data_IF_384610078853
#
_entry.id   IF_384610078853
#
_cell.length_a   1.000
_cell.length_b   1.000
_cell.length_c   1.000
_cell.angle_alpha   90.00
_cell.angle_beta   90.00
_cell.angle_gamma   90.00
#
_symmetry.space_group_name_H-M   'P 1'
#
loop_
_entity.id
_entity.type
_entity.pdbx_description
1 polymer ?
#
# COMPACT_ATOMS: atom_id res chain seq x y z
N UNK A 1 16.74 -3.55 1.11
CA UNK A 1 16.15 -2.49 1.56
C UNK A 1 15.67 -1.74 0.39
N UNK A 2 14.66 -1.44 -0.07
CA UNK A 2 14.12 -0.36 -1.30
C UNK A 2 14.95 0.71 -1.32
N UNK A 3 16.05 0.86 -2.34
CA UNK A 3 16.68 2.56 -1.74
C UNK A 3 15.93 2.94 -2.13
N UNK A 4 14.51 4.09 -1.84
CA UNK A 4 14.84 5.42 -1.94
C UNK A 4 15.60 6.49 -1.56
N UNK A 5 17.10 6.02 -2.59
CA UNK A 5 17.94 7.14 -2.41
C UNK A 5 17.73 7.95 -3.42
N UNK A 6 16.98 7.52 -4.62
CA UNK A 6 17.36 8.26 -5.86
C UNK A 6 15.44 8.66 -6.01
N UNK A 7 14.62 9.30 -5.25
CA UNK A 7 13.62 9.54 -5.58
C UNK A 7 13.65 10.83 -6.50
N UNK A 8 12.83 10.71 -7.81
CA UNK A 8 12.65 11.86 -8.80
C UNK A 8 11.24 12.86 -8.21
N UNK A 9 11.34 13.62 -7.54
CA UNK A 9 9.87 14.02 -6.96
C UNK A 9 9.28 14.43 -8.03
N UNK A 10 9.85 15.19 -9.30
CA UNK A 10 9.22 16.37 -10.31
C UNK A 10 8.23 15.13 -11.19
N UNK A 11 9.30 14.17 -11.81
CA UNK A 11 9.03 13.22 -12.55
C UNK A 11 7.84 12.32 -11.60
N UNK A 12 7.93 12.11 -10.77
CA UNK A 12 6.53 11.50 -9.87
C UNK A 12 5.64 12.14 -9.88
N UNK A 13 5.19 13.13 -9.73
CA UNK A 13 4.37 14.14 -9.86
C UNK A 13 3.78 14.24 -10.79
N UNK A 14 4.27 14.59 -11.91
CA UNK A 14 4.42 14.61 -13.49
C UNK A 14 3.46 13.23 -14.27
N UNK A 15 4.07 12.11 -13.84
CA UNK A 15 3.66 10.75 -14.19
C UNK A 15 2.79 10.44 -13.09
N UNK A 16 2.27 10.71 -12.69
CA UNK A 16 1.73 10.17 -11.27
C UNK A 16 2.25 8.98 -10.98
N UNK A 17 3.27 8.52 -10.54
CA UNK A 17 3.71 7.26 -10.63
C UNK A 17 5.12 7.54 -9.73
N UNK A 18 5.53 7.04 -9.07
CA UNK A 18 6.45 6.72 -8.03
C UNK A 18 8.07 6.48 -8.83
N UNK A 19 8.76 7.51 -9.41
CA UNK A 19 9.82 6.95 -9.96
C UNK A 19 11.22 7.19 -8.97
N UNK A 20 12.08 6.09 -9.02
CA UNK A 20 12.96 6.01 -8.46
C UNK A 20 13.84 5.24 -8.82
N UNK A 21 15.09 5.84 -8.77
CA UNK A 21 16.49 4.06 -9.55
C UNK A 21 16.19 3.20 -8.62
N UNK A 22 15.90 2.07 -9.41
CA UNK A 22 15.23 0.57 -8.52
C UNK A 22 16.47 -0.17 -9.27
N UNK A 23 17.46 -1.36 -7.56
CA UNK A 23 18.20 -1.59 -8.29
C UNK A 23 18.24 -2.99 -8.77
N UNK A 24 19.28 -3.68 -9.88
CA UNK A 24 18.78 -4.81 -10.63
C UNK A 24 18.19 -5.68 -9.81
N UNK A 25 18.54 -5.76 -9.21
CA UNK A 25 17.67 -7.07 -7.97
C UNK A 25 16.47 -6.75 -7.54
N UNK A 26 15.90 -5.66 -7.25
CA UNK A 26 14.26 -4.91 -7.56
C UNK A 26 14.06 -5.56 -8.74
N UNK A 27 14.45 -5.19 -9.39
CA UNK A 27 14.08 -5.11 -11.31
C UNK A 27 13.48 -6.88 -11.14
N UNK A 28 14.66 -7.70 -10.94
CA UNK A 28 14.54 -8.57 -10.98
C UNK A 28 13.20 -9.95 -10.49
N UNK A 29 13.18 -9.09 -8.96
CA UNK A 29 12.18 -9.68 -8.09
C UNK A 29 10.76 -9.36 -8.90
N UNK A 30 10.79 -8.25 -9.19
CA UNK A 30 9.26 -7.80 -9.52
C UNK A 30 9.11 -8.95 -10.57
N UNK A 31 9.89 -8.69 -11.79
CA UNK A 31 9.55 -9.65 -13.17
C UNK A 31 9.32 -11.25 -12.33
N UNK A 32 9.97 -11.83 -11.29
CA UNK A 32 10.14 -13.18 -10.80
C UNK A 32 8.22 -12.89 -10.41
N UNK A 33 7.94 -11.97 -9.20
CA UNK A 33 6.40 -11.99 -9.19
C UNK A 33 4.98 -11.99 -9.97
N UNK A 34 5.54 -11.46 -10.95
CA UNK A 34 4.66 -11.25 -12.32
C UNK A 34 4.80 -12.47 -12.96
N UNK A 35 5.57 -13.34 -12.83
CA UNK A 35 6.04 -14.39 -13.72
C UNK A 35 5.30 -15.64 -13.06
N UNK A 36 5.48 -15.83 -11.59
CA UNK A 36 5.30 -16.62 -10.70
C UNK A 36 3.86 -16.72 -10.51
N UNK A 37 3.23 -15.55 -10.41
CA UNK A 37 1.41 -15.49 -10.21
C UNK A 37 0.49 -15.31 -11.33
N UNK A 38 1.48 -15.07 -12.41
CA UNK A 38 0.69 -15.60 -14.20
C UNK A 38 0.88 -16.99 -14.25
N UNK A 39 1.84 -17.25 -13.81
CA UNK A 39 1.94 -18.98 -13.76
C UNK A 39 0.79 -19.62 -13.13
N UNK A 40 0.68 -19.43 -11.32
CA UNK A 40 -0.03 -20.12 -11.02
C UNK A 40 -1.59 -19.69 -11.18
N UNK A 41 -1.99 -18.40 -11.85
CA UNK A 41 -3.28 -18.42 -12.32
C UNK A 41 -3.59 -18.89 -13.46
N UNK A 42 -2.85 -19.74 -14.43
CA UNK A 42 -3.00 -20.08 -15.57
C UNK A 42 -3.07 -21.73 -15.48
N UNK A 43 -1.84 -22.39 -14.56
CA UNK A 43 -2.27 -23.83 -14.32
C UNK A 43 -3.82 -23.73 -13.63
N UNK A 44 -3.75 -23.08 -12.40
CA UNK A 44 -4.98 -22.66 -11.78
C UNK A 44 -7.05 -23.03 -12.66
N UNK A 45 -6.35 -22.31 -13.39
CA UNK A 45 -7.32 -22.37 -14.66
C UNK A 45 -7.65 -23.59 -15.73
N UNK A 46 -6.14 -24.06 -16.12
CA UNK A 46 -6.28 -25.33 -16.77
C UNK A 46 -6.82 -26.53 -16.06
N UNK A 47 -6.27 -26.74 -14.64
CA UNK A 47 -6.82 -27.35 -13.71
C UNK A 47 -8.14 -27.67 -13.13
N UNK A 48 -8.95 -25.94 -13.20
CA UNK A 48 -10.51 -26.04 -13.42
C UNK A 48 -11.32 -26.56 -14.56
N UNK A 49 -10.20 -26.29 -15.42
CA UNK A 49 -11.17 -26.74 -17.10
C UNK A 49 -11.65 -28.60 -16.90
N UNK A 50 -10.48 -28.88 -16.00
CA UNK A 50 -10.43 -29.91 -16.60
C UNK A 50 -11.41 -31.08 -15.38
N UNK A 51 -11.60 -30.44 -14.24
CA UNK A 51 -12.47 -30.94 -12.70
C UNK A 51 -14.18 -30.70 -13.38
N UNK A 52 -14.60 -31.84 -13.29
CA UNK A 52 -16.06 -31.94 -13.21
C UNK A 52 -16.38 -31.44 -11.99
N UNK A 53 -17.67 -31.05 -11.88
CA UNK A 53 -18.30 -29.67 -11.12
C UNK A 53 -19.31 -31.25 -10.16
N UNK A 54 -18.93 -31.73 -9.14
CA UNK A 54 -19.53 -32.85 -8.82
C UNK A 54 -18.98 -31.89 -6.97
N UNK A 55 -20.31 -32.64 -6.19
CA UNK A 55 -20.33 -32.50 -4.96
C UNK A 55 -19.26 -32.69 -3.80
N UNK A 56 -18.26 -34.03 -4.38
CA UNK A 56 -17.27 -34.60 -3.78
C UNK A 56 -15.83 -34.05 -4.33
N UNK A 57 -16.10 -33.47 -5.40
CA UNK A 57 -14.94 -32.06 -5.64
C UNK A 57 -15.24 -30.68 -5.27
N UNK A 58 -15.93 -30.05 -4.27
CA UNK A 58 -16.20 -29.02 -3.99
C UNK A 58 -15.40 -28.05 -3.22
N UNK A 59 -14.67 -28.98 -2.78
CA UNK A 59 -13.63 -27.88 -1.56
C UNK A 59 -12.54 -28.04 -2.67
N UNK A 60 -12.28 -28.81 -3.16
CA UNK A 60 -11.07 -28.58 -4.47
C UNK A 60 -10.97 -27.51 -5.46
N UNK A 61 -12.52 -27.56 -5.78
CA UNK A 61 -12.96 -26.06 -6.68
C UNK A 61 -12.68 -24.88 -6.40
N UNK A 62 -13.44 -25.15 -5.06
CA UNK A 62 -13.25 -23.59 -3.75
C UNK A 62 -12.13 -22.85 -4.06
N UNK A 63 -10.93 -24.20 -3.40
CA UNK A 63 -9.65 -23.91 -3.03
C UNK A 63 -8.92 -23.38 -4.78
N UNK A 64 -9.29 -23.95 -5.78
CA UNK A 64 -8.70 -23.24 -7.46
C UNK A 64 -9.29 -22.51 -7.48
N UNK A 65 -10.25 -21.56 -6.90
CA UNK A 65 -10.86 -20.60 -7.23
C UNK A 65 -10.61 -19.29 -6.81
N UNK A 66 -10.33 -19.96 -5.31
CA UNK A 66 -9.63 -18.61 -4.12
C UNK A 66 -8.52 -18.22 -4.62
N UNK A 67 -7.76 -19.51 -5.17
CA UNK A 67 -6.13 -19.49 -5.39
C UNK A 67 -5.97 -18.87 -7.10
N UNK A 68 -7.08 -18.82 -8.02
CA UNK A 68 -7.19 -18.05 -9.07
C UNK A 68 -7.06 -16.71 -8.63
N UNK A 69 -8.54 -16.41 -7.99
CA UNK A 69 -8.78 -14.48 -7.48
C UNK A 69 -7.53 -14.16 -6.45
N UNK A 70 -6.87 -15.13 -5.58
CA UNK A 70 -5.97 -14.06 -5.00
C UNK A 70 -4.33 -14.08 -5.97
N UNK A 71 -3.90 -14.86 -6.95
CA UNK A 71 -3.26 -14.49 -7.92
C UNK A 71 -3.42 -13.51 -8.65
N UNK A 72 -4.81 -13.47 -9.39
CA UNK A 72 -5.14 -12.00 -10.28
C UNK A 72 -4.77 -10.68 -8.85
N UNK A 73 -5.57 -11.23 -7.31
CA UNK A 73 -5.27 -9.71 -6.70
C UNK A 73 -3.88 -9.65 -6.36
N UNK A 74 -2.57 -10.18 -6.31
CA UNK A 74 -1.68 -10.23 -6.16
C UNK A 74 -0.62 -9.48 -7.01
N UNK A 75 -1.47 -10.02 -8.79
CA UNK A 75 -0.85 -9.34 -9.53
C UNK A 75 -1.40 -7.74 -9.54
N UNK A 76 -2.72 -7.44 -9.37
CA UNK A 76 -3.00 -6.40 -9.40
C UNK A 76 -2.71 -5.30 -8.31
N UNK A 77 -2.53 -5.69 -6.99
CA UNK A 77 -1.41 -5.15 -5.99
C UNK A 77 0.19 -4.53 -6.62
N UNK A 78 0.88 -5.65 -7.30
CA UNK A 78 1.95 -4.83 -7.84
C UNK A 78 2.34 -4.17 -8.71
N UNK A 79 1.11 -4.15 -9.61
CA UNK A 79 0.59 -3.04 -10.70
C UNK A 79 0.33 -1.92 -10.52
N UNK A 80 -0.32 -1.84 -8.91
CA UNK A 80 -0.51 -0.57 -8.25
C UNK A 80 0.17 0.08 -7.69
N UNK A 81 1.08 -0.75 -6.84
CA UNK A 81 1.72 -0.19 -6.00
C UNK A 81 2.85 1.15 -5.93
N UNK A 82 3.16 1.82 -7.56
CA UNK A 82 3.46 2.45 -7.75
C UNK A 82 2.59 4.00 -8.15
N UNK A 83 1.94 3.75 -8.60
CA UNK A 83 0.98 4.43 -8.94
C UNK A 83 0.25 5.56 -7.87
N UNK A 84 0.17 7.12 -7.77
CA UNK A 84 -0.06 7.69 -6.88
C UNK A 84 -1.45 8.19 -6.41
N UNK A 85 -2.01 7.95 -5.95
CA UNK A 85 -3.57 8.11 -5.48
C UNK A 85 -3.19 9.67 -5.60
N UNK A 86 -4.52 10.26 -6.06
CA UNK A 86 -4.72 12.17 -5.87
C UNK A 86 -5.87 11.71 -4.72
N UNK A 87 -5.33 13.08 -3.89
CA UNK A 87 -7.10 13.77 -2.97
C UNK A 87 -6.80 14.94 -2.96
N UNK A 88 -7.59 15.64 -3.10
CA UNK A 88 -8.31 17.18 -3.46
C UNK A 88 -8.50 17.59 -1.88
N UNK A 89 -8.03 18.57 -1.41
CA UNK A 89 -8.42 19.86 -0.57
C UNK A 89 -8.57 20.84 -0.89
N UNK A 90 -9.04 21.79 -0.07
CA UNK A 90 -9.20 22.74 -0.04
C UNK A 90 -8.76 24.00 0.92
N UNK A 91 -8.64 22.99 1.75
CA UNK A 91 -7.28 23.99 2.62
C UNK A 91 -5.86 24.46 2.43
N UNK A 92 -5.12 25.45 3.03
CA UNK A 92 -4.01 25.51 2.53
C UNK A 92 -2.99 24.61 2.75
N UNK A 93 -1.89 24.56 1.69
CA UNK A 93 -1.22 23.46 2.15
C UNK A 93 -0.58 23.05 3.10
N UNK A 94 0.07 24.59 3.82
CA UNK A 94 0.68 24.81 5.18
C UNK A 94 -0.29 24.26 6.29
N UNK A 95 -1.63 24.02 6.15
CA UNK A 95 -2.53 23.57 7.30
C UNK A 95 -2.56 22.18 6.83
N UNK A 96 -2.92 21.51 5.45
CA UNK A 96 -2.83 20.36 4.90
C UNK A 96 -1.45 19.46 5.28
N UNK A 97 -0.40 20.05 5.41
CA UNK A 97 1.19 19.37 5.76
C UNK A 97 1.04 19.15 7.54
N UNK A 98 0.44 20.59 8.13
CA UNK A 98 0.39 20.04 9.77
C UNK A 98 -0.13 18.66 9.87
N UNK A 99 -1.33 18.85 9.21
CA UNK A 99 -2.46 17.60 10.15
C UNK A 99 -1.61 16.41 9.40
N UNK A 100 -1.39 15.90 8.74
CA UNK A 100 -0.64 15.17 7.61
C UNK A 100 0.52 14.71 9.07
N UNK A 101 1.50 15.65 9.57
CA UNK A 101 2.34 15.98 10.45
C UNK A 101 1.74 15.26 12.28
N UNK A 102 0.73 15.92 12.72
CA UNK A 102 0.13 14.95 13.31
C UNK A 102 -0.90 13.75 13.85
N UNK A 103 -1.18 13.31 12.05
CA UNK A 103 -1.50 12.04 12.14
C UNK A 103 -0.15 11.38 12.22
N UNK A 104 0.61 11.16 11.28
CA UNK A 104 2.12 10.64 11.63
C UNK A 104 2.11 10.29 12.85
N UNK A 105 2.49 11.23 14.04
CA UNK A 105 2.66 11.66 15.29
C UNK A 105 1.70 10.52 15.93
N UNK A 106 0.57 10.63 15.87
CA UNK A 106 -0.61 10.27 16.44
C UNK A 106 -0.52 9.08 16.33
N UNK A 107 0.11 8.16 14.94
CA UNK A 107 -0.07 6.94 14.79
C UNK A 107 1.60 6.14 15.41
N UNK A 108 2.40 6.88 16.02
CA UNK A 108 3.35 6.83 16.17
C UNK A 108 4.77 6.48 14.93
N UNK A 109 4.06 6.74 14.28
CA UNK A 109 4.99 7.12 12.54
C UNK A 109 6.24 7.53 12.92
N UNK A 110 7.44 6.93 12.48
CA UNK A 110 8.21 8.03 11.63
C UNK A 110 8.46 8.91 10.91
N UNK A 111 8.67 10.18 10.91
CA UNK A 111 8.71 11.43 10.15
C UNK A 111 9.63 11.37 9.27
N UNK A 112 10.05 11.25 8.32
CA UNK A 112 11.55 11.02 7.38
C UNK A 112 11.19 11.94 6.55
N UNK A 113 12.48 12.68 5.23
CA UNK A 113 12.45 13.34 4.49
C UNK A 113 11.24 14.69 4.42
N UNK A 114 11.21 15.46 5.35
CA UNK A 114 10.02 16.43 5.75
C UNK A 114 11.09 17.37 4.63
N UNK A 115 10.39 18.15 3.21
CA UNK A 115 10.70 19.13 2.24
C UNK A 115 9.25 19.27 1.88
N UNK A 116 9.50 21.17 0.97
CA UNK A 116 8.66 21.43 0.89
C UNK A 116 7.32 20.70 0.03
N UNK A 117 7.79 19.76 -0.63
CA UNK A 117 6.32 19.28 -1.47
C UNK A 117 6.74 17.64 -0.88
N UNK A 118 7.42 17.12 0.08
CA UNK A 118 7.28 15.93 0.18
C UNK A 118 7.49 14.96 1.78
N UNK A 119 6.66 14.43 2.10
CA UNK A 119 6.62 13.61 3.71
C UNK A 119 6.66 12.54 3.52
N UNK A 120 7.81 11.79 4.28
CA UNK A 120 7.58 9.88 4.41
C UNK A 120 7.05 9.70 5.76
N UNK A 121 5.94 9.14 5.96
CA UNK A 121 5.30 8.58 7.28
C UNK A 121 5.84 7.07 7.13
N UNK A 122 7.63 6.70 7.81
CA UNK A 122 7.21 5.47 8.34
C UNK A 122 6.66 4.47 9.25
N UNK A 123 5.62 3.76 8.90
CA UNK A 123 5.03 3.06 10.29
C UNK A 123 5.95 1.74 10.33
N UNK A 124 5.89 1.36 11.75
CA UNK A 124 6.75 0.02 12.18
C UNK A 124 6.13 -1.22 12.03
N UNK A 125 6.28 -1.77 10.83
CA UNK A 125 4.99 -3.46 11.28
C UNK A 125 5.80 -4.33 12.39
N UNK A 126 4.81 -4.23 13.27
CA UNK A 126 5.44 -4.74 14.42
C UNK A 126 3.97 -6.33 15.21
N UNK A 127 3.93 -6.87 14.21
CA UNK A 127 2.91 -7.52 14.70
C UNK A 127 3.05 -9.16 13.73
N UNK A 128 2.97 -9.25 12.35
CA UNK A 128 3.05 -10.52 11.47
C UNK A 128 4.65 -10.80 10.53
N UNK A 129 5.37 -9.96 10.43
CA UNK A 129 6.61 -10.18 10.02
C UNK A 129 7.49 -11.32 10.35
N UNK A 130 7.47 -12.37 10.43
CA UNK A 130 8.41 -13.00 10.14
C UNK A 130 9.69 -12.98 9.52
N UNK A 131 10.28 -12.06 11.17
CA UNK A 131 12.29 -11.91 11.04
C UNK A 131 12.73 -11.02 10.54
N UNK A 132 12.18 -10.02 10.41
CA UNK A 132 12.87 -8.37 9.64
C UNK A 132 11.74 -7.43 10.26
N UNK A 133 12.46 -6.08 10.57
CA UNK A 133 11.90 -4.85 10.71
C UNK A 133 11.38 -4.33 9.30
N UNK A 134 10.26 -4.74 9.13
CA UNK A 134 9.16 -4.42 8.11
C UNK A 134 8.56 -2.79 8.78
N UNK A 135 9.11 -1.99 7.85
CA UNK A 135 8.53 -0.39 7.45
C UNK A 135 7.40 -0.16 6.56
N UNK A 136 6.63 -0.04 6.74
CA UNK A 136 5.81 0.67 5.81
C UNK A 136 5.39 2.09 6.03
N UNK A 137 6.35 2.48 4.39
CA UNK A 137 6.29 3.77 4.29
C UNK A 137 5.03 4.23 3.73
N UNK A 138 4.07 5.47 4.11
CA UNK A 138 3.62 6.07 3.37
C UNK A 138 4.50 7.37 2.40
N UNK A 139 4.21 7.43 1.52
CA UNK A 139 4.96 8.90 0.54
C UNK A 139 3.84 10.00 0.34
N UNK A 140 4.07 10.44 0.72
CA UNK A 140 3.29 11.85 0.14
C UNK A 140 3.37 12.97 -0.38
N UNK A 141 2.61 13.43 -1.44
CA UNK A 141 3.77 14.40 -2.62
C UNK A 141 2.48 15.67 -2.27
N UNK A 142 3.41 17.06 -2.31
CA UNK A 142 2.14 17.72 -2.40
C UNK A 142 2.07 18.35 -3.83
N UNK A 143 0.99 18.60 -4.32
CA UNK A 143 0.85 19.28 -5.32
C UNK A 143 -0.33 20.24 -5.44
N UNK A 144 -0.16 21.59 -5.42
CA UNK A 144 -1.24 22.85 -5.41
C UNK A 144 -1.84 22.14 -4.31
N UNK A 145 -3.70 22.09 -4.80
CA UNK A 145 -4.12 21.72 -3.94
C UNK A 145 -5.02 20.13 -3.79
N UNK A 146 -3.77 19.80 -4.16
CA UNK A 146 -4.03 18.57 -3.52
C UNK A 146 -2.49 17.56 -2.96
N UNK A 147 -2.76 16.68 -2.64
CA UNK A 147 -1.64 15.28 -2.16
C UNK A 147 -1.91 14.12 -2.64
N UNK A 148 -0.77 13.53 -3.31
CA UNK A 148 -0.45 12.82 -4.56
C UNK A 148 0.25 11.71 -3.27
N UNK A 149 -0.49 10.30 -2.75
CA UNK A 149 0.34 9.39 -2.19
C UNK A 149 0.44 8.04 -2.38
N UNK A 150 1.66 7.25 -2.23
CA UNK A 150 1.16 5.80 -2.25
C UNK A 150 1.98 5.22 -0.69
N UNK A 151 2.04 4.33 -1.25
CA UNK A 151 2.18 3.09 -0.06
C UNK A 151 3.25 2.34 0.00
N UNK A 152 4.44 2.07 0.36
CA UNK A 152 5.32 1.09 0.19
C UNK A 152 5.86 0.40 1.61
N UNK A 153 6.02 -1.15 1.33
CA UNK A 153 6.28 -1.80 2.41
C UNK A 153 7.95 -2.38 1.99
N UNK A 154 9.02 -1.46 2.98
CA UNK A 154 9.94 -2.48 3.59
C UNK A 154 10.13 -3.96 3.86
N UNK A 155 11.07 -4.20 3.32
CA UNK A 155 11.19 -5.92 4.27
C UNK A 155 10.42 -6.89 3.69
N UNK A 156 9.31 -6.47 3.17
CA UNK A 156 8.38 -7.72 2.64
C UNK A 156 8.47 -7.49 0.83
N UNK A 157 8.87 -8.50 -0.10
CA UNK A 157 8.54 -8.38 -1.18
C UNK A 157 7.43 -8.39 -2.33
N UNK A 158 6.76 -9.14 -1.50
CA UNK A 158 4.87 -9.36 -1.66
C UNK A 158 3.98 -8.52 -1.15
N UNK A 159 3.04 -7.56 -1.42
CA UNK A 159 2.73 -6.24 -1.07
C UNK A 159 1.16 -6.70 -0.82
N UNK A 160 1.10 -8.05 -0.31
CA UNK A 160 -0.74 -8.13 -0.36
C UNK A 160 -1.62 -7.50 0.59
N UNK A 161 -0.90 -6.80 1.63
CA UNK A 161 -1.51 -6.14 2.50
C UNK A 161 -1.78 -4.65 1.84
N UNK A 162 -1.08 -4.35 1.27
CA UNK A 162 -0.71 -2.60 0.53
C UNK A 162 -2.44 -2.12 0.72
N UNK A 163 -3.01 -2.89 -0.47
CA UNK A 163 -4.12 -2.34 -1.00
C UNK A 163 -5.44 -2.11 -0.02
N UNK A 164 -5.41 -2.77 0.96
CA UNK A 164 -5.88 -2.67 2.19
C UNK A 164 -5.85 -1.20 3.20
N UNK A 165 -4.59 -1.55 3.52
CA UNK A 165 -3.77 -0.18 4.18
C UNK A 165 -3.67 1.03 3.31
N UNK A 166 -4.13 0.81 2.10
CA UNK A 166 -3.92 2.05 1.00
C UNK A 166 -5.69 2.46 1.32
N UNK A 167 -6.62 1.88 1.21
CA UNK A 167 -7.83 2.26 1.23
C UNK A 167 -8.15 2.79 2.64
N UNK A 168 -7.57 2.08 3.65
CA UNK A 168 -7.65 2.76 5.30
C UNK A 168 -6.59 4.23 4.76
N UNK A 169 -6.05 4.25 4.54
CA UNK A 169 -4.78 5.16 4.64
C UNK A 169 -5.72 6.58 4.03
N UNK A 170 -6.50 5.96 2.15
CA UNK A 170 -7.01 7.29 1.77
C UNK A 170 -8.15 7.48 2.57
N UNK A 171 -9.17 7.20 3.27
CA UNK A 171 -10.11 7.14 4.11
C UNK A 171 -9.61 7.70 4.92
N UNK A 172 -8.50 7.88 5.57
CA UNK A 172 -7.69 8.41 7.09
C UNK A 172 -7.82 10.26 6.78
N UNK A 173 -6.54 10.13 5.25
CA UNK A 173 -6.10 10.82 4.43
C UNK A 173 -7.50 11.96 4.19
N UNK A 174 -8.62 11.44 3.40
CA UNK A 174 -10.09 12.03 2.97
C UNK A 174 -10.24 12.97 3.97
N UNK A 175 -10.78 11.93 5.63
CA UNK A 175 -11.30 13.00 6.57
C UNK A 175 -10.37 13.99 6.78
N UNK A 176 -8.95 13.72 7.52
CA UNK A 176 -7.97 14.69 7.96
C UNK A 176 -8.10 15.84 7.02
N UNK A 177 -8.22 16.25 5.40
CA UNK A 177 -7.68 17.15 4.77
C UNK A 177 -9.30 17.63 4.52
N UNK A 178 -10.11 17.31 5.20
CA UNK A 178 -11.74 17.64 4.78
C UNK A 178 -11.40 19.40 5.76
N UNK A 179 -12.28 20.36 5.25
CA UNK A 179 -12.20 21.54 5.63
C UNK A 179 -12.67 21.96 6.91
N UNK A 180 -13.95 20.68 7.54
CA UNK A 180 -14.67 20.94 8.63
C UNK A 180 -14.42 19.73 9.41
N UNK A 181 -12.54 19.15 9.65
CA UNK A 181 -11.97 18.92 10.15
C UNK A 181 -12.04 18.75 11.94
N UNK A 182 -13.20 18.44 12.42
CA UNK A 182 -12.65 17.91 14.17
C UNK A 182 -12.12 16.94 14.14
N UNK A 183 -10.62 17.05 15.50
CA UNK A 183 -10.44 15.93 15.62
C UNK A 183 -10.82 15.02 16.14
N UNK A 184 -10.83 13.88 15.93
CA UNK A 184 -11.82 12.78 16.99
C UNK A 184 -10.86 12.69 18.46
N UNK A 185 -11.43 12.73 19.45
CA UNK A 185 -11.11 12.04 20.41
C UNK A 185 -10.50 10.43 20.45
N UNK A 186 -9.02 10.29 20.91
CA UNK A 186 -8.48 9.35 20.82
C UNK A 186 -8.71 8.06 20.38
N UNK A 187 -8.89 7.33 19.20
CA UNK A 187 -8.47 5.66 18.79
C UNK A 187 -7.49 5.25 19.13
N UNK A 188 -7.26 3.98 20.07
CA UNK A 188 -6.08 3.49 20.26
C UNK A 188 -5.96 2.58 18.31
N UNK A 189 -4.90 2.15 18.16
CA UNK A 189 -4.06 1.75 16.73
C UNK A 189 -5.40 0.25 15.86
N UNK A 190 -5.31 0.93 14.62
CA UNK A 190 -6.74 -0.11 13.99
C UNK A 190 -6.18 -1.51 14.13
N UNK A 191 -5.17 -1.90 14.01
CA UNK A 191 -5.16 -3.61 14.29
C UNK A 191 -5.51 -4.14 15.48
N UNK A 192 -5.11 -3.34 16.50
CA UNK A 192 -5.48 -3.60 17.95
C UNK A 192 -7.21 -4.07 18.22
N UNK A 193 -7.76 -2.89 17.49
CA UNK A 193 -9.75 -2.93 17.49
C UNK A 193 -10.02 -4.09 16.79
N UNK A 194 -8.92 -5.09 15.57
CA UNK A 194 -9.78 -5.70 15.18
C UNK A 194 -9.57 -7.13 15.78
N UNK A 195 -8.88 -7.59 16.14
CA UNK A 195 -8.22 -8.55 16.80
C UNK A 195 -8.44 -8.58 18.32
N UNK A 196 -8.48 -7.56 19.31
CA UNK A 196 -8.84 -7.68 20.51
C UNK A 196 -10.63 -7.38 20.60
N UNK A 197 -11.64 -7.48 19.24
CA UNK A 197 -12.66 -7.32 19.78
C UNK A 197 -13.75 -8.58 19.82
N UNK A 198 -13.13 -9.90 20.61
CA UNK A 198 -13.41 -11.04 20.71
C UNK A 198 -13.05 -11.41 22.54
#
# INVERSE_FOLDING_TARGET
>A
MRSLKRLKITESIESKKLVFEEETFDKFDTITIYFGFSVMAGITLLVLKDIERSLNNALEFSILICLFIFSGYVLYCKFTEKYLKEIPFTISKEEAKKRIIEYGKRHHYKISKVSANLIFLNEPSDIYSLGKECEQTTIVFFKNNAILYTLIKEGQRSNFTVLVSQHLTRRDFKKLLHPQYTEPIKRETYFNSFFHGL
#
